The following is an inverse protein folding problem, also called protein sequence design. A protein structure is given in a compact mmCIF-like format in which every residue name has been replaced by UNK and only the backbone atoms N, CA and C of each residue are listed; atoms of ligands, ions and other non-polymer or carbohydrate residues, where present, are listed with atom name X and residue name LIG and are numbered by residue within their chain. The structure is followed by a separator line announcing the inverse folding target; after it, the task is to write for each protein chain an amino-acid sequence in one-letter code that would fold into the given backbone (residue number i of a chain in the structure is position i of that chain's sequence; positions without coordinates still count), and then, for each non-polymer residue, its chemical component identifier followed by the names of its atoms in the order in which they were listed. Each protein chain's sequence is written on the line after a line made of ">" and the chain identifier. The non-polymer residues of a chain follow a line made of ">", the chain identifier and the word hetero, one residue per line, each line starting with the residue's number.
data_IF_801873824750
#
_entry.id   IF_801873824750
#
_cell.length_a   1.000
_cell.length_b   1.000
_cell.length_c   1.000
_cell.angle_alpha   90.00
_cell.angle_beta   90.00
_cell.angle_gamma   90.00
#
_symmetry.space_group_name_H-M   'P 1'
#
loop_
_entity.id
_entity.type
_entity.pdbx_description
1 polymer ?
#
# COMPACT_ATOMS: atom_id res chain seq x y z
N UNK A 1 -3.25 -10.90 22.94
CA UNK A 1 -2.61 -10.88 21.43
C UNK A 1 -3.80 -10.25 20.58
N UNK A 2 -3.58 -9.36 19.89
CA UNK A 2 -4.20 -8.93 18.69
C UNK A 2 -4.31 -9.60 17.44
N UNK A 3 -5.40 -10.37 16.38
CA UNK A 3 -5.13 -11.11 15.28
C UNK A 3 -5.30 -9.96 14.34
N UNK A 4 -4.09 -10.42 13.16
CA UNK A 4 -4.06 -9.49 12.60
C UNK A 4 -5.35 -9.73 11.32
N UNK A 5 -5.68 -8.24 10.85
CA UNK A 5 -7.46 -8.02 10.55
C UNK A 5 -7.08 -7.88 8.93
N UNK A 6 -8.49 -8.49 8.14
CA UNK A 6 -7.96 -7.84 6.63
C UNK A 6 -9.53 -7.20 6.79
N UNK A 7 -9.31 -6.18 5.70
CA UNK A 7 -10.97 -5.50 5.65
C UNK A 7 -10.96 -5.67 3.68
N UNK A 8 -12.78 -5.46 3.57
CA UNK A 8 -12.73 -5.31 1.99
C UNK A 8 -12.39 -4.60 1.09
N UNK A 9 -11.74 -4.63 0.38
CA UNK A 9 -12.16 -3.18 -0.87
C UNK A 9 -13.25 -2.69 -1.30
N UNK A 10 -12.85 -1.10 -1.11
CA UNK A 10 -14.26 -0.70 -1.12
C UNK A 10 -15.17 -0.84 -2.40
N UNK A 11 -16.21 -1.04 -2.25
CA UNK A 11 -17.03 -1.44 -3.53
C UNK A 11 -17.79 -0.32 -3.82
N UNK A 12 -18.44 0.13 -5.48
CA UNK A 12 -18.80 1.30 -6.01
C UNK A 12 -17.62 1.78 -7.33
N UNK A 13 -18.47 3.12 -7.04
CA UNK A 13 -17.96 3.99 -8.57
C UNK A 13 -17.30 4.94 -7.70
N UNK A 14 -15.63 5.14 -8.25
CA UNK A 14 -15.26 6.18 -7.56
C UNK A 14 -15.30 7.80 -8.33
N UNK A 15 -14.90 8.44 -7.50
CA UNK A 15 -14.87 9.82 -7.88
C UNK A 15 -13.41 10.10 -8.95
N UNK A 16 -13.65 10.52 -9.87
CA UNK A 16 -12.66 9.98 -11.42
C UNK A 16 -11.67 11.64 -10.75
N UNK A 17 -10.35 11.51 -10.80
CA UNK A 17 -9.33 12.40 -10.58
C UNK A 17 -8.97 13.86 -11.60
N UNK A 18 -9.30 14.63 -11.31
CA UNK A 18 -9.06 15.97 -12.03
C UNK A 18 -7.24 15.80 -12.50
N UNK A 19 -6.49 15.44 -11.14
CA UNK A 19 -5.18 15.40 -11.77
C UNK A 19 -4.55 14.10 -11.92
N UNK A 20 -3.61 13.96 -12.41
CA UNK A 20 -2.93 12.40 -12.62
C UNK A 20 -2.14 12.15 -11.43
N UNK A 21 -2.43 10.94 -11.02
CA UNK A 21 -1.67 10.71 -9.80
C UNK A 21 -0.18 10.71 -9.41
N UNK A 22 0.08 11.65 -8.52
CA UNK A 22 1.88 11.84 -8.25
C UNK A 22 2.62 10.69 -7.43
N UNK A 23 3.88 10.40 -7.51
CA UNK A 23 4.28 9.79 -6.43
C UNK A 23 5.05 10.12 -5.49
N UNK A 24 5.29 10.21 -4.60
CA UNK A 24 6.09 10.36 -3.91
C UNK A 24 7.54 11.67 -4.26
N UNK A 25 7.73 12.38 -4.13
CA UNK A 25 8.62 13.11 -4.53
C UNK A 25 9.71 13.18 -3.28
N UNK A 26 10.87 13.00 -3.41
CA UNK A 26 12.15 13.29 -2.48
C UNK A 26 13.28 14.19 -3.26
N UNK A 27 12.50 14.88 -4.22
CA UNK A 27 13.08 16.16 -4.71
C UNK A 27 13.22 17.69 -3.71
N UNK A 28 13.66 18.67 -4.05
CA UNK A 28 14.15 19.85 -2.92
C UNK A 28 12.63 20.15 -2.53
N UNK A 29 12.23 20.97 -2.02
CA UNK A 29 10.82 21.63 -1.61
C UNK A 29 10.75 22.51 -2.60
N UNK A 30 9.46 22.41 -3.02
CA UNK A 30 9.05 23.42 -4.24
C UNK A 30 9.13 23.01 -5.16
N UNK A 31 9.79 21.95 -5.68
CA UNK A 31 9.88 21.38 -7.03
C UNK A 31 8.64 21.02 -7.91
N UNK A 32 8.45 21.00 -9.61
CA UNK A 32 7.81 20.51 -9.71
C UNK A 32 7.03 19.50 -9.20
N UNK A 33 7.94 18.45 -8.99
CA UNK A 33 7.21 17.23 -8.30
C UNK A 33 6.37 16.83 -7.11
N UNK A 34 7.12 18.24 -6.37
CA UNK A 34 6.41 18.25 -5.17
C UNK A 34 5.29 19.27 -4.69
N UNK A 35 5.10 20.13 -6.04
CA UNK A 35 3.54 20.75 -6.64
C UNK A 35 2.97 19.29 -7.12
N UNK A 36 3.00 18.97 -8.18
CA UNK A 36 2.23 18.02 -8.57
C UNK A 36 1.85 16.77 -7.57
N UNK A 37 2.26 16.47 -6.25
CA UNK A 37 2.15 15.82 -5.12
C UNK A 37 1.48 16.19 -4.55
N UNK A 38 1.45 17.67 -4.08
CA UNK A 38 0.65 18.23 -3.13
C UNK A 38 -0.92 18.97 -3.87
N UNK A 39 -0.74 18.76 -5.84
CA UNK A 39 -1.95 18.81 -6.05
C UNK A 39 -2.79 17.56 -6.19
N UNK A 40 -2.33 16.19 -6.84
CA UNK A 40 -3.27 15.37 -6.60
C UNK A 40 -3.69 15.13 -5.02
N UNK A 41 -2.93 15.09 -3.70
CA UNK A 41 -3.56 15.19 -2.37
C UNK A 41 -4.71 15.72 -2.19
N UNK A 42 -4.52 17.14 -2.83
CA UNK A 42 -5.81 17.99 -2.92
C UNK A 42 -6.61 17.87 -3.45
N UNK A 43 -6.55 17.30 -4.65
CA UNK A 43 -7.85 16.77 -5.46
C UNK A 43 -8.47 15.46 -5.07
N UNK A 44 -7.43 14.13 -4.26
CA UNK A 44 -8.05 13.21 -3.66
C UNK A 44 -9.00 14.22 -2.41
N UNK A 45 -8.70 14.88 -1.80
CA UNK A 45 -9.28 15.44 -0.06
C UNK A 45 -10.65 15.86 -0.74
N UNK A 46 -10.43 16.95 -1.36
CA UNK A 46 -11.61 17.79 -2.01
C UNK A 46 -12.70 16.97 -2.37
N UNK A 47 -12.06 15.54 -3.63
CA UNK A 47 -13.29 14.65 -3.64
C UNK A 47 -13.79 13.64 -3.04
N UNK A 48 -13.02 13.38 -1.72
CA UNK A 48 -13.47 12.51 -0.69
C UNK A 48 -14.05 13.16 0.19
N UNK A 49 -14.05 14.73 0.41
CA UNK A 49 -14.40 15.02 1.74
C UNK A 49 -15.72 15.01 2.40
N UNK A 50 -16.91 14.99 1.60
CA UNK A 50 -18.14 14.46 1.60
C UNK A 50 -18.37 13.41 2.07
N UNK A 51 -17.92 12.56 1.44
CA UNK A 51 -17.75 11.03 1.52
C UNK A 51 -17.27 10.46 2.87
N UNK A 52 -16.07 11.05 3.07
CA UNK A 52 -15.19 11.07 4.21
C UNK A 52 -16.50 11.36 5.69
N UNK A 53 -16.34 12.59 5.53
CA UNK A 53 -17.74 13.56 6.66
C UNK A 53 -19.09 12.60 6.95
N UNK A 54 -19.74 11.97 6.01
CA UNK A 54 -20.80 11.30 5.98
C UNK A 54 -20.40 9.77 6.64
N UNK A 55 -19.16 9.23 6.41
CA UNK A 55 -18.89 7.87 6.98
C UNK A 55 -18.47 7.53 8.29
N UNK A 56 -18.79 7.00 8.90
CA UNK A 56 -18.51 5.99 10.39
C UNK A 56 -17.13 5.83 10.23
N UNK A 57 -16.37 5.61 11.24
CA UNK A 57 -14.69 5.25 11.36
C UNK A 57 -15.12 4.15 11.56
N UNK A 58 -13.73 3.28 11.80
CA UNK A 58 -12.71 3.70 10.65
C UNK A 58 -12.98 3.58 9.18
N UNK A 59 -11.68 4.25 8.36
CA UNK A 59 -12.52 3.94 7.17
C UNK A 59 -11.04 3.26 6.27
N UNK A 60 -11.99 2.94 4.95
CA UNK A 60 -11.04 2.35 3.77
C UNK A 60 -11.35 3.32 2.84
N UNK A 61 -9.93 2.92 1.89
CA UNK A 61 -9.51 4.17 0.83
C UNK A 61 -8.96 2.91 -0.07
N UNK A 62 -9.25 3.47 -1.89
CA UNK A 62 -9.59 2.52 -2.60
C UNK A 62 -8.86 4.24 -3.88
N UNK A 63 -7.45 3.89 -4.31
CA UNK A 63 -6.95 4.71 -5.20
C UNK A 63 -6.99 3.88 -6.76
N UNK A 64 -6.88 3.98 -7.57
CA UNK A 64 -7.43 3.30 -8.75
C UNK A 64 -6.34 4.22 -9.79
N UNK A 65 -5.26 3.68 -10.07
CA UNK A 65 -3.89 4.59 -10.56
C UNK A 65 -4.48 4.43 -12.46
N UNK A 66 -5.01 5.18 -13.26
CA UNK A 66 -4.74 5.07 -14.97
C UNK A 66 -3.67 4.95 -15.40
N UNK A 67 -3.01 4.53 -16.16
CA UNK A 67 -2.00 4.92 -16.89
C UNK A 67 -1.87 4.43 -17.95
N UNK A 68 -1.40 5.32 -19.28
CA UNK A 68 -1.15 5.59 -20.63
C UNK A 68 -0.86 3.92 -21.20
N UNK A 69 -1.50 3.78 -22.13
CA UNK A 69 -0.98 2.27 -22.81
C UNK A 69 -0.15 1.90 -22.93
N UNK A 70 0.96 2.97 -23.61
CA UNK A 70 2.76 3.19 -23.48
C UNK A 70 3.69 2.89 -22.26
N UNK A 71 2.93 3.47 -21.17
CA UNK A 71 3.61 3.12 -19.96
C UNK A 71 3.51 1.58 -19.65
N UNK A 72 4.85 0.48 -19.54
CA UNK A 72 4.93 -0.30 -18.87
C UNK A 72 4.92 -0.41 -17.22
N UNK A 73 3.50 -1.11 -17.23
CA UNK A 73 2.81 -1.16 -15.83
C UNK A 73 3.63 -1.67 -15.04
N UNK A 74 4.55 -2.87 -15.11
CA UNK A 74 4.99 -3.76 -14.46
C UNK A 74 6.39 -3.46 -14.07
N UNK A 75 6.96 -2.26 -14.60
CA UNK A 75 8.25 -1.77 -14.04
C UNK A 75 7.95 -1.02 -13.10
N UNK A 76 7.71 0.62 -13.28
CA UNK A 76 7.47 1.48 -12.36
C UNK A 76 5.79 1.33 -12.04
N UNK A 77 5.75 2.73 -11.35
CA UNK A 77 4.73 3.16 -10.90
C UNK A 77 4.32 2.49 -9.34
N UNK A 78 5.23 2.38 -8.48
CA UNK A 78 4.80 1.32 -7.50
C UNK A 78 3.54 1.45 -6.25
N UNK A 79 2.64 1.16 -6.00
CA UNK A 79 1.22 1.60 -5.50
C UNK A 79 1.41 1.79 -4.23
N UNK A 80 2.78 1.53 -3.74
CA UNK A 80 3.00 2.63 -2.27
C UNK A 80 3.14 3.83 -2.32
N UNK A 81 4.14 3.98 -3.20
CA UNK A 81 4.37 5.33 -3.72
C UNK A 81 3.90 6.42 -3.97
N UNK A 82 2.18 6.27 -4.23
CA UNK A 82 1.10 7.05 -4.43
C UNK A 82 0.35 6.88 -2.82
N UNK A 83 0.48 5.70 -2.18
CA UNK A 83 -0.27 6.04 -0.86
C UNK A 83 1.01 6.82 -0.04
N UNK A 84 1.90 6.80 -0.20
CA UNK A 84 3.01 7.09 1.30
C UNK A 84 2.55 8.38 1.52
N UNK A 85 2.22 9.92 0.52
CA UNK A 85 2.20 11.04 0.67
C UNK A 85 0.89 10.88 1.37
N UNK A 86 0.19 10.43 0.22
CA UNK A 86 -1.37 10.77 0.56
C UNK A 86 -2.03 10.04 1.83
N UNK A 87 -2.43 8.77 2.34
CA UNK A 87 -2.51 8.38 3.59
C UNK A 87 -2.47 9.47 4.68
N UNK A 88 -0.78 9.60 5.18
CA UNK A 88 -0.61 10.48 5.63
C UNK A 88 -1.36 11.92 5.84
N UNK A 89 -1.26 12.19 4.74
CA UNK A 89 -1.45 13.80 4.68
C UNK A 89 -3.06 13.52 4.73
N UNK A 90 -4.19 12.92 3.96
CA UNK A 90 -5.60 12.98 4.29
C UNK A 90 -6.05 12.81 6.09
N UNK A 91 -5.14 11.98 6.71
CA UNK A 91 -5.09 11.64 8.18
C UNK A 91 -5.17 12.95 9.03
N UNK A 92 -4.06 13.53 8.55
CA UNK A 92 -3.82 15.03 9.29
C UNK A 92 -4.89 15.81 8.85
N UNK A 93 -5.38 16.04 7.78
CA UNK A 93 -5.56 17.30 7.05
C UNK A 93 -7.39 16.98 8.07
N UNK A 94 -8.07 15.71 7.84
CA UNK A 94 -9.24 15.38 8.28
C UNK A 94 -9.65 15.07 9.65
N UNK A 95 -8.16 14.47 10.18
CA UNK A 95 -8.32 13.71 11.81
C UNK A 95 -8.82 12.04 11.92
N UNK A 96 -9.27 11.44 10.42
CA UNK A 96 -10.07 10.66 9.92
C UNK A 96 -9.19 9.19 10.34
N UNK A 97 -9.90 7.68 10.76
CA UNK A 97 -8.77 7.31 10.53
C UNK A 97 -8.94 6.17 9.91
N UNK A 98 -8.23 5.68 8.97
CA UNK A 98 -7.65 4.83 7.72
C UNK A 98 -6.92 3.76 8.06
N UNK A 99 -7.88 2.58 7.96
CA UNK A 99 -7.38 1.40 8.54
C UNK A 99 -7.17 -0.15 7.60
N UNK A 100 -7.18 0.31 6.32
CA UNK A 100 -7.51 -0.31 5.38
C UNK A 100 -7.41 0.61 4.16
N UNK A 101 -6.52 0.53 3.21
CA UNK A 101 -5.75 1.27 1.91
C UNK A 101 -5.95 0.58 0.91
N UNK A 102 -6.04 0.69 -0.38
CA UNK A 102 -5.94 0.07 -1.28
C UNK A 102 -5.38 0.71 -2.56
N UNK A 103 -4.65 0.38 -3.37
CA UNK A 103 -4.89 0.84 -4.74
C UNK A 103 -4.24 -0.67 -5.37
N UNK A 104 -4.74 0.20 -6.89
CA UNK A 104 -4.94 -0.51 -8.20
C UNK A 104 -3.98 0.30 -9.47
N UNK A 105 -3.63 -0.81 -10.22
CA UNK A 105 -3.26 0.01 -11.36
C UNK A 105 -3.76 -0.66 -12.77
N UNK A 106 -3.97 0.00 -13.70
CA UNK A 106 -4.45 -0.67 -14.63
C UNK A 106 -4.02 0.74 -16.05
N UNK A 107 -4.07 -0.15 -17.21
CA UNK A 107 -3.78 0.42 -18.43
C UNK A 107 -5.52 1.44 -18.67
N UNK A 108 -5.30 3.03 -18.48
CA UNK A 108 -6.62 4.06 -18.45
C UNK A 108 -6.09 4.90 -18.39
N UNK A 109 -7.69 5.86 -19.03
CA UNK A 109 -7.34 7.35 -19.41
C UNK A 109 -7.51 8.06 -18.33
N UNK A 110 -8.40 7.21 -16.77
CA UNK A 110 -8.68 8.10 -16.06
C UNK A 110 -8.39 7.79 -14.34
N UNK A 111 -8.11 8.30 -13.38
CA UNK A 111 -7.81 7.63 -12.09
C UNK A 111 -8.94 8.36 -11.14
N UNK A 112 -8.73 6.80 -10.08
CA UNK A 112 -10.55 7.32 -9.45
C UNK A 112 -9.55 6.63 -7.85
N UNK A 113 -10.72 7.62 -7.25
CA UNK A 113 -10.55 7.34 -5.70
C UNK A 113 -12.00 7.01 -5.05
N UNK A 114 -12.02 6.25 -3.98
CA UNK A 114 -13.08 5.62 -3.68
C UNK A 114 -12.67 5.91 -1.99
N UNK A 115 -13.88 5.91 -1.32
CA UNK A 115 -14.15 6.41 0.09
C UNK A 115 -14.75 5.07 1.17
N UNK A 116 -14.98 4.58 1.87
CA UNK A 116 -15.94 3.61 1.87
C UNK A 116 -16.06 3.08 3.78
N UNK A 117 -16.80 2.63 4.88
CA UNK A 117 -16.11 2.14 5.89
C UNK A 117 -15.47 1.06 5.67
N UNK A 118 -14.61 0.82 6.54
CA UNK A 118 -13.95 -0.67 7.01
C UNK A 118 -15.06 -1.44 7.61
N UNK A 119 -14.76 -2.73 6.27
CA UNK A 119 -15.75 -3.72 6.78
C UNK A 119 -14.75 -4.74 7.38
N UNK A 120 -14.28 -5.53 7.94
CA UNK A 120 -13.75 -6.76 8.35
C UNK A 120 -14.38 -7.69 7.35
N UNK A 121 -13.52 -8.73 6.58
CA UNK A 121 -13.18 -9.56 6.01
C UNK A 121 -12.56 -10.62 6.62
N UNK A 122 -12.96 -12.38 6.05
CA UNK A 122 -12.18 -13.36 6.27
C UNK A 122 -10.82 -12.84 5.25
N UNK A 123 -10.05 -13.96 6.21
CA UNK A 123 -8.75 -13.84 5.51
C UNK A 123 -8.62 -14.12 3.91
N UNK A 124 -7.87 -13.60 2.98
CA UNK A 124 -8.43 -13.92 1.64
C UNK A 124 -7.29 -15.08 0.92
N UNK A 125 -6.59 -15.27 1.98
CA UNK A 125 -5.11 -16.32 1.49
C UNK A 125 -4.91 -16.05 0.22
N UNK A 126 -4.20 -17.11 -0.57
CA UNK A 126 -3.37 -16.57 -1.34
C UNK A 126 -1.95 -17.31 -2.28
N UNK A 127 -1.43 -17.69 -3.10
CA UNK A 127 -0.22 -18.84 -3.42
C UNK A 127 0.58 -18.40 -2.06
N UNK A 128 0.76 -17.56 -1.97
CA UNK A 128 1.46 -17.21 -0.25
C UNK A 128 1.22 -17.16 0.53
N UNK A 129 1.40 -17.44 1.72
CA UNK A 129 0.71 -17.02 3.00
C UNK A 129 1.78 -17.13 4.05
N UNK A 130 1.74 -15.92 4.19
CA UNK A 130 3.65 -15.95 5.80
C UNK A 130 2.48 -15.07 6.91
N UNK A 131 2.76 -15.74 7.99
CA UNK A 131 2.56 -14.64 9.24
C UNK A 131 3.91 -14.75 9.82
N UNK A 132 4.85 -13.08 9.21
CA UNK A 132 6.03 -12.79 9.84
C UNK A 132 6.50 -11.64 11.00
N UNK A 133 7.09 -12.16 12.19
CA UNK A 133 7.19 -10.63 13.15
C UNK A 133 8.54 -10.10 13.52
N UNK A 134 8.72 -8.92 13.55
CA UNK A 134 9.67 -7.93 13.73
C UNK A 134 9.65 -6.94 14.85
N UNK A 135 10.65 -6.87 15.36
CA UNK A 135 11.22 -5.50 16.69
C UNK A 135 11.49 -4.45 16.21
N UNK A 136 12.84 -4.60 15.22
CA UNK A 136 13.49 -3.24 15.15
C UNK A 136 12.49 -2.15 14.39
N UNK A 137 12.79 -1.37 14.17
CA UNK A 137 12.36 0.07 13.38
C UNK A 137 12.72 0.06 12.34
N UNK A 138 11.33 0.81 11.78
CA UNK A 138 11.32 0.81 10.13
C UNK A 138 12.19 0.96 9.64
N UNK A 139 13.36 2.16 9.57
CA UNK A 139 14.10 2.81 9.00
C UNK A 139 15.76 2.03 9.42
N UNK A 140 15.34 0.71 9.82
CA UNK A 140 16.90 0.09 9.83
C UNK A 140 16.80 -1.34 8.78
N UNK A 141 17.95 -1.26 8.01
CA UNK A 141 18.23 -2.51 7.59
C UNK A 141 17.70 -3.77 8.50
N UNK A 142 18.23 -4.09 9.73
CA UNK A 142 17.68 -5.33 10.73
C UNK A 142 15.75 -5.45 10.35
N UNK A 143 15.23 -4.43 10.16
CA UNK A 143 13.66 -4.64 10.11
C UNK A 143 13.43 -5.48 8.96
N UNK A 144 14.03 -4.70 7.75
CA UNK A 144 13.92 -5.54 6.74
C UNK A 144 14.76 -7.09 6.38
N UNK A 145 15.81 -7.03 6.85
CA UNK A 145 16.51 -8.81 7.05
C UNK A 145 15.46 -9.68 8.09
N UNK A 146 15.23 -9.40 9.10
CA UNK A 146 14.18 -10.24 9.72
C UNK A 146 12.64 -10.54 9.07
N UNK A 147 12.59 -9.56 7.91
CA UNK A 147 11.03 -9.70 7.05
C UNK A 147 11.40 -11.08 6.17
N UNK A 148 13.08 -10.68 5.50
CA UNK A 148 13.03 -11.25 3.92
C UNK A 148 13.38 -12.72 4.47
N UNK A 149 14.19 -12.61 5.53
CA UNK A 149 14.78 -14.18 6.38
C UNK A 149 13.37 -15.22 6.29
N UNK A 150 12.07 -14.76 7.11
CA UNK A 150 11.44 -15.61 7.50
C UNK A 150 9.95 -15.66 5.76
N UNK A 151 10.55 -14.57 4.65
CA UNK A 151 9.72 -15.24 3.72
C UNK A 151 10.49 -15.86 2.72
N UNK A 152 11.83 -15.84 2.86
CA UNK A 152 13.21 -16.64 1.74
C UNK A 152 12.67 -18.10 1.16
N UNK A 153 11.44 -18.84 1.74
CA UNK A 153 10.94 -19.89 1.21
C UNK A 153 10.35 -19.74 -0.27
N UNK A 154 10.32 -18.38 -0.89
CA UNK A 154 9.27 -18.21 -1.36
C UNK A 154 10.18 -18.32 -2.60
N UNK A 155 9.53 -18.55 -4.04
CA UNK A 155 10.36 -18.22 -5.29
C UNK A 155 9.26 -17.17 -5.99
N UNK A 156 10.26 -16.03 -6.32
CA UNK A 156 9.55 -14.89 -7.20
C UNK A 156 8.02 -15.37 -8.10
N UNK A 157 6.99 -14.96 -8.23
CA UNK A 157 5.97 -15.37 -8.78
C UNK A 157 6.13 -14.59 -10.00
N UNK A 158 5.52 -15.60 -10.88
CA UNK A 158 5.29 -15.80 -12.46
C UNK A 158 4.25 -14.71 -12.83
N UNK A 159 4.38 -14.58 -13.87
CA UNK A 159 3.15 -13.63 -14.25
C UNK A 159 2.52 -12.09 -14.59
N UNK A 160 2.01 -11.39 -15.15
CA UNK A 160 1.71 -10.28 -15.46
C UNK A 160 1.55 -9.27 -14.31
N UNK A 161 1.44 -9.80 -13.37
CA UNK A 161 1.01 -8.92 -12.37
C UNK A 161 1.18 -9.39 -10.99
N UNK A 162 1.28 -8.77 -10.07
CA UNK A 162 1.26 -9.27 -8.29
C UNK A 162 -0.10 -8.51 -7.18
N UNK A 163 -1.19 -9.75 -6.71
CA UNK A 163 -1.96 -9.19 -6.06
C UNK A 163 -1.57 -9.51 -4.56
N UNK A 164 -0.90 -8.50 -3.95
CA UNK A 164 -0.41 -8.20 -2.74
C UNK A 164 -1.08 -7.52 -1.35
N UNK A 165 -1.78 -8.47 -0.21
CA UNK A 165 -2.03 -7.60 0.68
C UNK A 165 -1.45 -7.82 2.05
N UNK A 166 -1.15 -6.66 2.61
CA UNK A 166 -0.75 -6.69 4.27
C UNK A 166 -1.54 -6.21 5.26
N UNK A 167 -1.69 -7.23 6.23
CA UNK A 167 -2.05 -6.91 7.65
C UNK A 167 -0.83 -6.57 8.41
N UNK A 168 -1.44 -5.78 9.39
CA UNK A 168 -0.22 -5.50 10.04
C UNK A 168 -1.13 -5.04 11.73
N UNK A 169 -0.61 -6.01 12.36
CA UNK A 169 -0.75 -5.95 14.11
C UNK A 169 0.53 -4.55 14.74
N UNK A 170 -0.38 -3.66 15.50
CA UNK A 170 0.75 -2.64 15.71
C UNK A 170 0.51 -1.99 17.07
N UNK A 171 1.26 -1.85 17.55
CA UNK A 171 1.17 -0.69 19.14
C UNK A 171 0.91 0.23 18.83
N UNK A 172 0.18 1.48 19.75
CA UNK A 172 -0.13 2.45 19.68
C UNK A 172 0.56 3.85 19.19
N UNK A 173 1.62 3.12 19.40
CA UNK A 173 2.57 4.64 19.59
C UNK A 173 3.27 4.25 17.96
N UNK A 174 3.37 3.35 16.90
CA UNK A 174 3.87 3.36 15.63
C UNK A 174 2.79 3.80 14.37
N UNK A 175 3.64 4.58 13.60
CA UNK A 175 2.81 4.92 12.12
C UNK A 175 3.13 3.96 11.56
N UNK A 176 1.75 3.52 11.44
CA UNK A 176 1.99 2.04 10.40
C UNK A 176 1.84 2.55 8.79
N UNK A 177 1.56 3.93 8.30
CA UNK A 177 2.68 3.86 6.93
C UNK A 177 4.10 4.17 6.78
N UNK A 178 4.88 4.32 8.39
CA UNK A 178 5.95 3.85 8.05
C UNK A 178 6.27 2.23 7.88
N UNK A 179 5.35 1.43 7.94
CA UNK A 179 6.14 0.20 7.62
C UNK A 179 6.01 -0.59 6.68
N UNK A 180 5.16 -0.05 5.73
CA UNK A 180 5.03 -0.65 4.72
C UNK A 180 5.70 -0.56 3.66
N UNK A 181 6.64 -0.13 3.76
CA UNK A 181 7.64 0.49 2.52
C UNK A 181 8.80 -0.37 2.52
N UNK A 182 9.57 -0.32 3.90
CA UNK A 182 10.12 -1.04 4.63
C UNK A 182 10.24 -2.50 4.39
N UNK A 183 8.32 -2.91 4.31
CA UNK A 183 8.18 -4.23 4.55
C UNK A 183 8.19 -4.81 3.14
N UNK A 184 7.76 -3.91 2.10
CA UNK A 184 7.57 -4.23 0.35
C UNK A 184 8.84 -4.54 0.49
N UNK A 185 9.98 -3.73 0.30
CA UNK A 185 11.27 -3.65 0.22
C UNK A 185 11.74 -4.97 0.47
N UNK A 186 11.39 -5.60 1.60
CA UNK A 186 11.70 -6.91 2.08
C UNK A 186 11.55 -8.47 1.14
N UNK A 187 10.30 -7.64 0.33
CA UNK A 187 9.62 -8.98 -0.10
C UNK A 187 10.59 -9.26 -1.81
N UNK A 188 11.79 -9.58 -1.67
CA UNK A 188 12.57 -10.05 -3.02
C UNK A 188 11.89 -11.09 -3.21
N UNK A 189 12.28 -12.13 -2.23
CA UNK A 189 12.26 -13.32 -2.59
C UNK A 189 10.41 -13.80 -3.16
N UNK A 190 9.78 -12.92 -2.96
CA UNK A 190 8.74 -13.27 -3.63
C UNK A 190 8.34 -12.09 -5.35
N UNK A 191 8.82 -11.06 -5.24
CA UNK A 191 8.64 -10.31 -6.13
C UNK A 191 9.76 -10.30 -7.10
N UNK A 192 10.93 -10.45 -6.79
CA UNK A 192 11.64 -10.95 -7.66
C UNK A 192 12.84 -9.54 -7.56
N UNK A 193 14.08 -9.59 -8.57
CA UNK A 193 14.78 -8.66 -8.51
C UNK A 193 15.51 -8.90 -9.96
N UNK A 194 16.08 -7.44 -10.26
CA UNK A 194 16.86 -7.67 -11.68
C UNK A 194 17.87 -8.27 -11.45
N UNK A 195 19.16 -8.85 -12.77
CA UNK A 195 20.28 -9.17 -12.53
C UNK A 195 21.02 -7.79 -12.08
N UNK A 196 21.90 -8.09 -10.96
CA UNK A 196 22.64 -7.04 -10.60
C UNK A 196 21.94 -5.68 -9.75
N UNK A 197 21.00 -5.94 -9.46
CA UNK A 197 20.37 -5.08 -8.46
C UNK A 197 20.41 -5.15 -7.59
N UNK A 198 20.88 -4.08 -6.32
CA UNK A 198 21.01 -4.05 -4.94
C UNK A 198 20.31 -5.26 -4.38
N UNK A 199 20.23 -5.17 -2.97
CA UNK A 199 19.08 -6.18 -2.05
C UNK A 199 18.08 -5.90 -2.08
N UNK A 200 17.86 -4.75 -1.79
CA UNK A 200 16.79 -4.00 -1.27
C UNK A 200 15.90 -3.42 -2.69
N UNK A 201 16.60 -3.19 -4.14
CA UNK A 201 15.88 -2.90 -4.79
C UNK A 201 14.87 -3.91 -6.00
N UNK A 202 14.26 -4.20 -5.17
CA UNK A 202 13.03 -5.40 -5.70
C UNK A 202 11.87 -4.87 -6.92
N UNK A 203 11.62 -5.99 -7.66
CA UNK A 203 10.53 -5.50 -9.03
C UNK A 203 9.31 -5.09 -8.21
N UNK A 204 8.85 -4.62 -7.21
CA UNK A 204 7.63 -4.10 -6.46
C UNK A 204 6.73 -3.16 -7.60
N UNK A 205 7.50 -2.68 -9.00
CA UNK A 205 6.80 -2.58 -9.63
C UNK A 205 5.65 -3.34 -10.46
N UNK A 206 5.60 -4.51 -10.19
CA UNK A 206 5.04 -5.37 -10.19
C UNK A 206 3.67 -5.67 -9.75
N UNK A 207 3.53 -5.02 -8.47
CA UNK A 207 2.17 -5.06 -7.74
C UNK A 207 1.42 -4.33 -8.22
N UNK A 208 0.57 -4.87 -9.09
CA UNK A 208 -0.96 -4.47 -9.59
C UNK A 208 -2.35 -4.05 -9.07
N UNK A 209 -2.17 -5.07 -7.82
CA UNK A 209 -3.17 -4.91 -6.45
C UNK A 209 -2.43 -4.65 -5.34
N UNK A 210 -2.77 -3.50 -4.73
CA UNK A 210 -1.88 -3.43 -3.37
C UNK A 210 -3.03 -3.43 -2.40
N UNK A 211 -3.68 -4.52 -0.57
CA UNK A 211 -3.79 -4.48 0.02
C UNK A 211 -3.28 -3.77 1.48
N UNK A 212 -3.51 -2.68 2.06
CA UNK A 212 -2.64 -2.76 3.39
C UNK A 212 -3.91 -2.51 4.30
N UNK A 213 -3.35 -3.07 5.20
CA UNK A 213 -4.54 -3.27 7.01
C UNK A 213 -3.57 -2.97 7.76
N UNK A 214 -4.23 -2.47 9.00
CA UNK A 214 -4.03 -2.32 10.02
C UNK A 214 -4.95 -2.61 10.94
N UNK A 215 -4.33 -3.08 12.23
CA UNK A 215 -5.07 -3.32 13.50
C UNK A 215 -4.20 -2.77 14.84
N UNK A 216 -4.76 -2.08 15.38
CA UNK A 216 -4.64 -1.62 16.57
C UNK A 216 -4.33 -2.36 18.22
N UNK A 217 -3.39 -3.45 18.84
CA UNK A 217 -3.16 -3.75 19.70
C UNK A 217 -2.48 -3.32 21.06
N UNK A 218 -3.28 -2.41 21.78
CA UNK A 218 -2.79 -1.71 23.19
C UNK A 218 -2.08 -2.51 23.90
N UNK A 219 -1.99 -3.79 23.91
CA UNK A 219 -1.10 -4.77 24.73
C UNK A 219 0.18 -5.00 24.01
N UNK A 220 0.37 -4.32 22.50
CA UNK A 220 1.59 -4.47 21.88
C UNK A 220 2.79 -3.88 22.08
N UNK A 221 3.88 -4.44 22.71
CA UNK A 221 5.05 -3.34 22.79
C UNK A 221 5.79 -2.65 21.38
N UNK A 222 6.99 -3.03 21.27
CA UNK A 222 7.54 -2.65 20.17
C UNK A 222 7.32 -3.73 18.87
N UNK A 223 6.84 -4.60 19.23
CA UNK A 223 6.78 -5.67 17.65
C UNK A 223 5.43 -5.68 17.22
N UNK A 224 5.92 -6.02 16.08
CA UNK A 224 4.91 -5.64 14.79
C UNK A 224 4.51 -6.93 13.91
N UNK A 225 3.68 -7.66 14.13
CA UNK A 225 3.01 -8.59 13.29
C UNK A 225 2.56 -8.11 12.05
N UNK A 226 3.05 -9.43 11.10
CA UNK A 226 2.53 -9.15 9.53
C UNK A 226 2.31 -10.03 9.00
N UNK A 227 1.10 -9.91 8.21
CA UNK A 227 0.54 -11.23 7.26
C UNK A 227 0.56 -10.73 6.22
N UNK A 228 1.47 -11.67 5.32
CA UNK A 228 0.94 -11.85 4.26
C UNK A 228 0.56 -12.52 3.07
N UNK A 229 -0.25 -11.87 2.52
CA UNK A 229 -0.90 -12.89 0.98
C UNK A 229 -0.45 -12.39 0.05
N UNK A 230 -0.27 -13.33 -0.96
CA UNK A 230 0.42 -12.59 -2.24
C UNK A 230 -0.57 -13.90 -3.44
N UNK A 231 -1.17 -13.40 -4.11
CA UNK A 231 -1.47 -14.15 -5.54
C UNK A 231 -0.94 -13.48 -6.89
N UNK A 232 -0.81 -14.03 -7.54
CA UNK A 232 -0.72 -13.58 -9.35
C UNK A 232 -2.01 -13.19 -9.33
N UNK A 233 -1.70 -11.85 -10.08
CA UNK A 233 -3.09 -11.13 -10.74
C UNK A 233 -2.57 -11.02 -12.21
N UNK A 234 -4.14 -10.97 -12.95
CA UNK A 234 -4.10 -11.34 -14.40
C UNK A 234 -3.41 -9.54 -14.79
N UNK A 235 -3.06 -9.60 -16.00
CA UNK A 235 -2.96 -8.44 -16.42
C UNK A 235 -3.68 -7.04 -16.31
N UNK A 236 -4.04 -6.08 -15.62
CA UNK A 236 -5.07 -5.51 -15.72
C UNK A 236 -5.02 -4.93 -17.32
N UNK A 237 -6.60 -5.44 -17.73
CA UNK A 237 -7.02 -4.51 -18.78
C UNK A 237 -7.72 -3.07 -18.63
#
# INVERSE_FOLDING_TARGET
>A
MGAPMFYEKPAGRGSLLHVAPAPASWDAAGSPSQIRSADFIDDVHDLAAEKMAALPDPLSLLLDVGLPDAVPLLERHDLDNYLFPLVPQLTKRTGRQFVSVWATKRHATSSSVLVGTAVPTTDPGGTYSFDVETTPAADTTAYKEQIRDQVSAATPLGGAGVALQIAFVVGPRRSWPNLWKATIDSLGPILGRDDGAGEWNIRDGRVTHLGLHSAVNPEQGNEVRITLRVSSAAAGE
#
